data_IF_543770015968
#
_entry.id   IF_543770015968
#
_cell.length_a   1.000
_cell.length_b   1.000
_cell.length_c   1.000
_cell.angle_alpha   90.00
_cell.angle_beta   90.00
_cell.angle_gamma   90.00
#
_symmetry.space_group_name_H-M   'P 1'
#
loop_
_entity.id
_entity.type
_entity.pdbx_description
1 polymer ?
#
# COMPACT_ATOMS: atom_id res chain seq x y z
N UNK A 1 6.33 -36.56 28.52
CA UNK A 1 5.95 -35.10 28.46
C UNK A 1 6.98 -35.07 26.96
N UNK A 2 5.65 -34.70 25.77
CA UNK A 2 6.24 -34.27 24.37
C UNK A 2 6.74 -32.89 24.59
N UNK A 3 7.62 -32.47 24.40
CA UNK A 3 8.57 -31.02 23.84
C UNK A 3 8.42 -30.85 22.61
N UNK A 4 6.89 -29.79 22.50
CA UNK A 4 6.49 -29.65 21.20
C UNK A 4 7.77 -28.91 20.80
N UNK A 5 8.41 -29.11 19.64
CA UNK A 5 8.99 -28.49 18.47
C UNK A 5 8.47 -27.16 18.81
N UNK A 6 9.29 -25.83 18.62
CA UNK A 6 8.91 -24.45 19.00
C UNK A 6 8.69 -24.69 17.27
N UNK A 7 7.38 -23.84 16.69
CA UNK A 7 7.18 -23.58 15.29
C UNK A 7 8.67 -22.53 15.52
N UNK A 8 8.78 -23.01 13.51
CA UNK A 8 9.79 -21.53 13.13
C UNK A 8 8.96 -20.22 12.71
N UNK A 9 9.79 -19.41 13.67
CA UNK A 9 9.09 -17.60 13.63
C UNK A 9 8.70 -17.47 12.06
N UNK A 10 7.64 -16.98 11.69
CA UNK A 10 7.58 -16.48 10.00
C UNK A 10 8.12 -15.19 9.94
N UNK A 11 8.16 -15.27 8.55
CA UNK A 11 9.34 -14.40 7.90
C UNK A 11 8.31 -13.12 6.92
N UNK A 12 8.71 -12.14 6.86
CA UNK A 12 7.66 -11.25 5.95
C UNK A 12 8.37 -11.41 4.87
N UNK A 13 7.33 -11.41 3.89
CA UNK A 13 8.19 -11.19 2.58
C UNK A 13 7.94 -10.22 2.01
N UNK A 14 8.77 -9.49 0.90
CA UNK A 14 8.94 -8.62 0.41
C UNK A 14 7.82 -8.61 -0.85
N UNK A 15 6.92 -7.48 -1.55
CA UNK A 15 6.47 -7.68 -2.64
C UNK A 15 6.69 -7.31 -3.76
N UNK A 16 7.33 -7.84 -4.79
CA UNK A 16 8.01 -7.21 -5.97
C UNK A 16 8.14 -7.40 -6.75
N UNK A 17 7.58 -7.15 -8.10
CA UNK A 17 7.20 -7.01 -9.37
C UNK A 17 5.68 -8.75 -8.98
N UNK A 18 4.99 -8.01 -8.12
CA UNK A 18 3.32 -8.52 -8.08
C UNK A 18 3.84 -9.86 -7.19
N UNK A 19 5.17 -10.70 -6.76
CA UNK A 19 5.14 -11.46 -6.13
C UNK A 19 5.95 -11.56 -4.88
N UNK A 20 5.35 -12.63 -3.88
CA UNK A 20 5.82 -12.43 -2.52
C UNK A 20 7.66 -12.94 -2.68
N UNK A 21 8.52 -12.80 -2.46
CA UNK A 21 9.99 -12.84 -2.18
C UNK A 21 10.66 -12.85 -0.87
N UNK A 22 11.06 -14.16 -0.47
CA UNK A 22 11.87 -14.41 0.84
C UNK A 22 13.37 -12.96 0.65
N UNK A 23 13.64 -11.98 1.44
CA UNK A 23 14.82 -11.26 1.51
C UNK A 23 16.24 -12.26 1.70
N UNK A 24 17.40 -11.71 0.83
CA UNK A 24 18.82 -12.46 0.97
C UNK A 24 19.67 -11.24 2.11
N UNK A 25 18.76 -11.24 2.66
CA UNK A 25 19.39 -10.43 3.84
C UNK A 25 19.54 -11.16 4.83
N UNK A 26 21.04 -10.72 5.46
CA UNK A 26 21.58 -11.44 6.39
C UNK A 26 20.52 -10.76 7.90
N UNK A 27 20.40 -9.01 7.94
CA UNK A 27 19.86 -8.31 9.20
C UNK A 27 18.22 -8.75 8.98
N UNK A 28 17.99 -8.92 9.91
CA UNK A 28 16.29 -9.32 10.49
C UNK A 28 16.08 -8.84 11.28
N UNK A 29 14.47 -8.25 11.83
CA UNK A 29 14.35 -7.32 13.07
C UNK A 29 13.26 -8.36 13.25
N UNK A 30 12.74 -8.87 14.98
CA UNK A 30 11.92 -9.19 15.01
C UNK A 30 10.47 -8.28 15.39
N UNK A 31 9.59 -8.56 14.86
CA UNK A 31 8.04 -8.18 15.22
C UNK A 31 7.50 -8.87 16.56
N UNK A 32 7.27 -7.91 17.00
CA UNK A 32 7.36 -8.42 18.71
C UNK A 32 5.78 -7.43 19.14
N UNK A 33 4.90 -8.59 19.73
CA UNK A 33 3.86 -8.02 20.46
C UNK A 33 3.85 -7.25 21.22
N UNK A 34 3.63 -6.18 21.31
CA UNK A 34 4.02 -5.48 22.32
C UNK A 34 3.59 -5.51 23.66
N UNK A 35 2.12 -6.38 24.06
CA UNK A 35 1.65 -6.53 25.09
C UNK A 35 2.33 -7.71 25.68
N UNK A 36 2.33 -8.76 25.05
CA UNK A 36 3.21 -10.34 25.53
C UNK A 36 4.45 -10.40 25.59
N UNK A 37 4.78 -9.02 24.55
CA UNK A 37 6.36 -9.83 24.23
C UNK A 37 6.93 -10.12 23.54
N UNK A 38 5.86 -11.52 23.08
CA UNK A 38 6.39 -12.69 22.20
C UNK A 38 6.25 -12.42 21.02
N UNK A 39 7.74 -12.83 19.94
CA UNK A 39 8.10 -12.65 18.24
C UNK A 39 6.75 -12.94 18.00
N UNK A 40 6.42 -12.57 17.18
CA UNK A 40 5.56 -12.99 16.04
C UNK A 40 5.57 -13.20 14.79
N UNK A 41 6.75 -12.65 14.25
CA UNK A 41 7.50 -12.93 12.66
C UNK A 41 8.84 -12.03 12.86
N UNK A 42 9.54 -11.92 11.84
CA UNK A 42 10.94 -11.20 11.34
C UNK A 42 10.62 -10.68 10.29
N UNK A 43 10.55 -8.90 9.81
CA UNK A 43 10.54 -8.57 9.37
C UNK A 43 12.34 -8.37 8.88
N UNK A 44 12.61 -8.39 6.92
CA UNK A 44 13.82 -7.95 6.49
C UNK A 44 14.51 -6.77 6.61
N UNK A 45 15.56 -6.42 6.69
CA UNK A 45 16.64 -5.23 6.39
C UNK A 45 16.67 -5.60 4.64
N UNK A 46 15.50 -4.55 4.06
CA UNK A 46 16.09 -5.56 2.35
C UNK A 46 17.58 -4.89 1.38
N UNK A 47 18.10 -5.33 1.24
CA UNK A 47 19.07 -4.69 0.78
C UNK A 47 19.15 -4.15 -0.54
N UNK A 48 20.02 -3.31 -0.77
CA UNK A 48 20.31 -2.41 -2.44
C UNK A 48 19.96 -3.34 -3.02
N UNK A 49 20.43 -4.44 -3.19
CA UNK A 49 19.88 -4.77 -4.85
C UNK A 49 17.91 -5.24 -5.08
N UNK A 50 17.57 -5.69 -3.81
CA UNK A 50 15.69 -5.80 -3.60
C UNK A 50 15.37 -4.44 -3.78
N UNK A 51 15.87 -2.95 -3.19
CA UNK A 51 15.15 -1.78 -3.42
C UNK A 51 15.91 -1.31 -4.69
N UNK A 52 16.90 -1.84 -5.64
CA UNK A 52 16.82 -1.92 -6.50
C UNK A 52 15.64 -2.18 -7.98
N UNK A 53 16.06 -3.55 -7.40
CA UNK A 53 14.82 -4.66 -8.36
C UNK A 53 13.43 -3.82 -7.87
N UNK A 54 13.25 -3.01 -7.02
CA UNK A 54 11.59 -2.51 -6.63
C UNK A 54 11.40 -2.03 -8.03
N UNK A 55 12.62 -0.52 -7.49
CA UNK A 55 12.41 0.35 -8.50
C UNK A 55 12.58 0.20 -10.02
N UNK A 56 13.18 -0.96 -10.37
CA UNK A 56 13.45 -1.52 -11.52
C UNK A 56 11.67 -1.61 -12.24
N UNK A 57 11.12 -2.47 -11.38
CA UNK A 57 9.92 -3.38 -11.59
C UNK A 57 8.99 -2.19 -11.94
N UNK A 58 8.84 -1.27 -10.74
CA UNK A 58 8.04 -0.03 -10.70
C UNK A 58 7.81 0.76 -11.78
N UNK A 59 9.33 1.41 -12.77
CA UNK A 59 9.62 1.61 -13.51
C UNK A 59 9.10 0.99 -14.83
N UNK A 60 9.25 -0.14 -14.81
CA UNK A 60 9.14 -0.94 -16.10
C UNK A 60 7.16 -1.12 -16.07
N UNK A 61 6.91 -1.42 -14.93
CA UNK A 61 5.17 -1.05 -14.97
C UNK A 61 4.36 -0.09 -15.28
N UNK A 62 5.37 1.27 -14.98
CA UNK A 62 4.56 2.55 -15.31
C UNK A 62 4.64 2.87 -16.74
N UNK A 63 5.62 2.26 -17.38
CA UNK A 63 5.44 2.67 -18.99
C UNK A 63 4.16 2.14 -19.29
N UNK A 64 3.36 0.76 -19.25
CA UNK A 64 1.88 0.43 -19.87
C UNK A 64 0.55 1.07 -18.57
N UNK A 65 0.95 1.27 -17.21
CA UNK A 65 0.32 1.37 -16.09
C UNK A 65 -0.58 2.68 -16.66
N UNK A 66 0.62 3.68 -16.62
CA UNK A 66 0.00 5.32 -17.35
C UNK A 66 -0.78 5.24 -18.35
N UNK A 67 -0.90 4.17 -19.14
CA UNK A 67 -1.98 4.33 -20.43
C UNK A 67 -3.18 3.70 -19.61
N UNK A 68 -3.08 3.05 -18.78
CA UNK A 68 -4.77 2.03 -18.22
C UNK A 68 -5.54 3.14 -18.48
N UNK A 69 -6.68 2.63 -18.85
CA UNK A 69 -7.78 3.46 -18.71
C UNK A 69 -8.75 3.69 -17.58
N UNK A 70 -9.40 4.74 -17.74
CA UNK A 70 -9.40 5.60 -16.13
C UNK A 70 -10.39 4.40 -15.69
N UNK A 71 -11.74 4.20 -16.20
CA UNK A 71 -12.14 2.99 -15.73
C UNK A 71 -11.98 1.91 -14.96
N UNK A 72 -11.07 1.38 -16.08
CA UNK A 72 -9.96 -0.14 -15.27
C UNK A 72 -9.44 0.51 -14.01
N UNK A 73 -8.53 1.23 -14.21
CA UNK A 73 -8.12 2.06 -12.34
C UNK A 73 -8.97 1.98 -11.19
N UNK A 74 -10.28 2.40 -11.80
CA UNK A 74 -11.30 2.39 -11.04
C UNK A 74 -11.98 1.18 -10.14
N UNK A 75 -11.84 0.19 -11.40
CA UNK A 75 -12.75 -1.10 -11.07
C UNK A 75 -11.40 -1.63 -10.33
N UNK A 76 -10.16 -1.36 -10.62
CA UNK A 76 -9.38 -1.90 -9.54
C UNK A 76 -9.43 -1.18 -7.78
N UNK A 77 -9.43 -0.12 -7.68
CA UNK A 77 -10.03 0.61 -6.23
C UNK A 77 -11.08 0.13 -5.88
N UNK A 78 -12.18 -0.10 -6.84
CA UNK A 78 -13.81 -1.02 -6.56
C UNK A 78 -13.28 -2.18 -5.63
N UNK A 79 -12.41 -3.23 -6.04
CA UNK A 79 -12.32 -4.37 -5.90
C UNK A 79 -11.13 -4.37 -4.55
N UNK A 80 -10.22 -3.39 -4.80
CA UNK A 80 -9.38 -3.01 -3.41
C UNK A 80 -10.40 -2.87 -2.30
N UNK A 81 -11.61 -1.55 -2.25
CA UNK A 81 -12.28 -1.64 -0.70
C UNK A 81 -13.09 -2.87 -0.85
N UNK A 82 -13.40 -3.49 -1.77
CA UNK A 82 -14.55 -4.71 -1.22
C UNK A 82 -13.48 -5.78 -0.67
N UNK A 83 -12.37 -6.18 -0.63
CA UNK A 83 -11.33 -6.71 0.08
C UNK A 83 -10.75 -6.33 0.95
N UNK A 84 -10.59 -5.22 1.16
CA UNK A 84 -10.35 -4.43 2.62
C UNK A 84 -11.56 -4.59 3.86
N UNK A 85 -13.04 -4.12 3.32
CA UNK A 85 -14.02 -4.87 3.68
C UNK A 85 -14.20 -6.35 4.25
N UNK A 86 -13.76 -7.01 3.40
CA UNK A 86 -13.92 -8.48 3.65
C UNK A 86 -12.49 -9.42 4.83
N UNK A 87 -11.39 -8.89 4.47
CA UNK A 87 -10.71 -8.56 5.36
C UNK A 87 -10.39 -8.15 6.83
N UNK A 88 -11.53 -6.74 7.27
CA UNK A 88 -11.26 -6.14 8.25
C UNK A 88 -10.86 -6.78 9.19
N UNK A 89 -11.65 -7.78 9.53
CA UNK A 89 -11.34 -8.63 11.01
C UNK A 89 -9.86 -8.85 11.41
N UNK A 90 -9.50 -9.57 10.44
CA UNK A 90 -7.90 -10.16 10.44
C UNK A 90 -7.19 -8.73 10.07
N UNK A 91 -6.97 -7.83 9.40
CA UNK A 91 -6.46 -6.82 9.12
C UNK A 91 -5.93 -6.07 10.74
N UNK A 92 -7.40 -6.00 11.13
CA UNK A 92 -7.52 -5.04 12.50
C UNK A 92 -6.87 -5.96 13.58
N UNK A 93 -6.94 -7.66 14.06
CA UNK A 93 -6.28 -8.37 14.36
C UNK A 93 -4.55 -8.58 14.73
N UNK A 94 -4.08 -8.40 12.82
CA UNK A 94 -2.59 -7.34 12.65
C UNK A 94 -1.95 -6.90 13.50
N UNK A 95 -2.87 -5.72 12.85
CA UNK A 95 -2.59 -4.11 13.88
C UNK A 95 -2.62 -4.15 15.31
N UNK A 96 -3.54 -4.88 15.95
CA UNK A 96 -3.46 -4.78 17.03
C UNK A 96 -2.38 -5.95 17.62
N UNK A 97 -1.81 -6.60 17.43
CA UNK A 97 -0.77 -8.21 17.72
C UNK A 97 0.67 -7.22 17.23
N UNK A 98 0.75 -6.49 16.17
CA UNK A 98 2.35 -6.00 15.75
C UNK A 98 2.60 -4.52 16.75
N UNK A 99 1.32 -3.51 16.29
CA UNK A 99 1.53 -2.24 16.75
C UNK A 99 0.70 -2.04 18.57
N UNK A 100 0.22 -2.80 19.23
CA UNK A 100 -0.43 -2.71 20.35
C UNK A 100 -1.49 -1.65 20.56
N UNK A 101 -2.41 -1.11 19.53
CA UNK A 101 -3.87 -0.49 19.70
C UNK A 101 -5.10 -1.42 19.77
N UNK A 102 -5.99 -0.71 20.51
CA UNK A 102 -7.01 -1.59 20.80
C UNK A 102 -7.90 -2.33 19.58
N UNK A 103 -8.38 -3.52 19.50
CA UNK A 103 -9.19 -3.79 18.40
C UNK A 103 -10.13 -3.11 17.72
N UNK A 104 -10.79 -1.99 18.29
CA UNK A 104 -11.52 -0.82 18.07
C UNK A 104 -10.72 0.03 17.26
N UNK A 105 -9.69 0.54 17.97
CA UNK A 105 -8.56 1.36 17.47
C UNK A 105 -8.26 1.29 16.35
N UNK A 106 -7.88 -0.16 16.15
CA UNK A 106 -7.55 -1.34 14.60
C UNK A 106 -8.29 -1.30 13.49
N UNK A 107 -9.61 -1.15 13.89
CA UNK A 107 -10.55 -1.34 12.79
C UNK A 107 -10.77 0.00 12.09
N UNK A 108 -10.75 1.25 13.34
CA UNK A 108 -10.79 2.75 13.09
C UNK A 108 -9.27 3.01 12.10
N UNK A 109 -8.34 2.25 12.20
CA UNK A 109 -7.26 2.82 11.97
C UNK A 109 -7.45 1.72 10.32
N UNK A 110 -7.85 0.60 9.63
CA UNK A 110 -8.07 0.34 8.57
C UNK A 110 -9.02 1.12 8.00
N UNK A 111 -10.39 1.11 8.49
CA UNK A 111 -11.27 2.29 8.35
C UNK A 111 -10.78 3.57 7.72
N UNK A 112 -10.22 4.12 8.36
CA UNK A 112 -9.64 5.87 7.73
C UNK A 112 -9.09 5.76 6.55
N UNK A 113 -8.01 4.46 6.27
CA UNK A 113 -7.44 4.28 4.64
C UNK A 113 -8.64 3.83 3.87
N UNK A 114 -9.60 2.80 4.30
CA UNK A 114 -10.42 2.57 3.56
C UNK A 114 -11.22 3.70 2.57
N UNK A 115 -11.53 4.52 3.20
CA UNK A 115 -12.32 5.79 2.78
C UNK A 115 -11.35 6.32 2.28
N UNK A 116 -9.88 6.31 1.70
CA UNK A 116 -9.09 6.83 0.82
C UNK A 116 -9.35 5.99 -0.61
N UNK A 117 -9.21 4.84 -0.35
CA UNK A 117 -9.58 3.34 -1.59
C UNK A 117 -10.83 3.99 -2.02
N UNK A 118 -11.60 4.22 -1.50
CA UNK A 118 -13.02 4.74 -2.12
C UNK A 118 -13.16 6.03 -2.39
N UNK A 119 -11.90 6.98 -2.07
CA UNK A 119 -11.68 8.33 -2.60
C UNK A 119 -11.15 7.67 -4.09
N UNK A 120 -10.25 7.38 -4.01
CA UNK A 120 -9.52 7.30 -5.33
C UNK A 120 -10.59 6.45 -6.02
N UNK A 121 -11.17 5.43 -6.22
CA UNK A 121 -12.28 5.08 -7.15
C UNK A 121 -13.22 6.09 -7.88
N UNK A 122 -13.54 7.14 -7.32
CA UNK A 122 -13.73 8.60 -8.28
C UNK A 122 -12.51 9.06 -9.21
N UNK A 123 -11.32 8.12 -9.58
CA UNK A 123 -10.17 8.81 -10.65
C UNK A 123 -10.82 9.38 -11.86
N UNK A 124 -11.83 8.92 -12.33
CA UNK A 124 -12.08 10.01 -13.07
C UNK A 124 -12.82 11.18 -13.11
N UNK A 125 -12.95 11.80 -12.02
CA UNK A 125 -13.52 13.02 -11.50
C UNK A 125 -12.49 13.86 -11.01
N UNK A 126 -11.56 13.02 -10.48
CA UNK A 126 -10.40 13.74 -9.91
C UNK A 126 -9.13 14.17 -10.86
N UNK A 127 -8.93 12.98 -12.04
CA UNK A 127 -8.13 13.60 -13.20
C UNK A 127 -9.17 14.50 -14.08
N UNK A 128 -9.88 15.19 -13.76
CA UNK A 128 -10.68 16.10 -15.32
C UNK A 128 -9.30 17.28 -15.10
N UNK A 129 -9.13 17.57 -16.37
CA UNK A 129 -8.32 19.12 -16.38
C UNK A 129 -9.31 19.79 -16.40
N UNK A 130 -8.95 21.61 -16.64
CA UNK A 130 -10.05 22.47 -16.89
C UNK A 130 -9.84 22.78 -18.42
N UNK A 131 -10.86 23.79 -19.17
CA UNK A 131 -10.63 24.40 -19.97
C UNK A 131 -10.83 25.53 -19.89
N UNK A 132 -10.22 26.48 -20.66
CA UNK A 132 -10.51 28.01 -20.98
C UNK A 132 -10.44 28.33 -22.24
N UNK A 133 -11.93 28.51 -23.03
CA UNK A 133 -12.18 29.28 -24.41
C UNK A 133 -11.69 30.60 -24.82
N UNK A 134 -11.74 30.94 -25.63
CA UNK A 134 -10.70 32.08 -26.37
C UNK A 134 -10.03 33.31 -25.11
N UNK A 135 -9.16 32.49 -24.44
CA UNK A 135 -8.15 33.30 -23.63
C UNK A 135 -7.78 34.39 -24.58
N UNK A 136 -7.30 34.16 -26.39
CA UNK A 136 -6.51 34.85 -27.17
C UNK A 136 -7.93 34.60 -28.42
N UNK A 137 -7.91 35.51 -29.45
CA UNK A 137 -8.71 35.19 -30.68
C UNK A 137 -7.89 34.01 -31.45
N UNK A 138 -9.01 32.65 -31.13
CA UNK A 138 -8.93 31.71 -32.06
C UNK A 138 -8.10 30.54 -31.08
N UNK A 139 -7.68 31.07 -29.78
CA UNK A 139 -6.89 30.55 -28.76
C UNK A 139 -7.58 29.72 -27.53
N UNK A 140 -7.98 28.67 -27.89
CA UNK A 140 -8.48 27.74 -26.19
C UNK A 140 -7.22 27.21 -25.61
N UNK A 141 -7.26 27.19 -24.14
CA UNK A 141 -6.15 26.45 -23.44
C UNK A 141 -7.01 25.81 -22.27
N UNK A 142 -5.99 24.03 -22.02
CA UNK A 142 -6.63 23.36 -20.92
C UNK A 142 -5.17 22.57 -20.26
N UNK A 143 -5.86 21.90 -19.41
CA UNK A 143 -4.40 21.29 -18.81
C UNK A 143 -4.67 19.72 -18.46
N UNK A 144 -3.78 19.09 -18.45
CA UNK A 144 -3.97 17.49 -18.36
C UNK A 144 -3.20 17.04 -17.17
N UNK A 145 -3.89 16.08 -16.13
CA UNK A 145 -3.09 15.36 -15.23
C UNK A 145 -2.26 14.11 -16.08
N UNK A 146 -1.27 14.12 -15.61
CA UNK A 146 -0.19 13.28 -15.98
C UNK A 146 0.13 12.07 -14.27
N UNK A 147 0.20 11.19 -14.48
CA UNK A 147 1.12 10.42 -13.21
C UNK A 147 2.49 11.05 -13.58
N UNK A 148 3.05 11.28 -12.56
CA UNK A 148 4.56 11.56 -12.50
C UNK A 148 5.49 10.37 -12.27
N UNK A 149 5.12 9.04 -12.28
CA UNK A 149 6.36 8.04 -12.26
C UNK A 149 5.84 7.18 -10.98
N UNK A 150 7.31 6.91 -11.01
CA UNK A 150 7.79 6.03 -9.32
C UNK A 150 7.60 6.96 -8.51
N UNK A 151 6.80 6.67 -7.32
CA UNK A 151 6.52 7.21 -6.21
C UNK A 151 6.99 6.34 -5.12
N UNK A 152 7.84 7.08 -4.15
CA UNK A 152 8.56 6.73 -3.07
C UNK A 152 7.29 6.87 -1.90
N UNK A 153 7.07 5.44 -1.06
CA UNK A 153 6.01 5.79 0.17
C UNK A 153 6.82 5.38 1.44
N UNK A 154 6.97 5.93 2.27
CA UNK A 154 7.69 5.94 3.85
C UNK A 154 6.84 6.18 5.01
N UNK A 155 6.65 5.17 5.32
CA UNK A 155 5.50 5.43 6.51
C UNK A 155 6.05 5.11 8.07
N UNK A 156 5.49 5.55 8.92
CA UNK A 156 5.88 5.76 10.09
C UNK A 156 4.38 4.82 11.28
N UNK A 157 4.91 3.75 12.08
CA UNK A 157 4.17 2.70 12.84
C UNK A 157 3.05 3.02 13.63
N UNK A 158 3.05 3.93 13.90
CA UNK A 158 1.39 4.59 14.54
C UNK A 158 0.18 3.94 13.84
N UNK A 159 0.25 4.76 12.71
CA UNK A 159 -0.73 3.89 11.96
C UNK A 159 -0.59 2.91 10.92
N UNK A 160 -0.37 1.71 10.91
CA UNK A 160 0.21 1.00 10.04
C UNK A 160 -0.69 0.26 8.68
N UNK A 161 -2.17 0.69 8.75
CA UNK A 161 -2.87 0.69 7.68
C UNK A 161 -3.42 2.37 6.97
N UNK A 162 -3.96 2.92 8.29
CA UNK A 162 -3.78 4.50 7.49
C UNK A 162 -3.08 4.84 6.25
N UNK A 163 -1.76 5.31 7.15
CA UNK A 163 -1.11 6.14 6.32
C UNK A 163 -0.79 5.80 5.25
N UNK A 164 -0.22 3.85 4.73
CA UNK A 164 0.18 3.26 3.66
C UNK A 164 -0.91 3.39 2.75
N UNK A 165 -2.27 3.46 3.33
CA UNK A 165 -3.46 3.75 2.58
C UNK A 165 -4.19 4.74 1.80
N UNK A 166 -3.10 6.23 2.29
CA UNK A 166 -3.29 7.62 2.48
C UNK A 166 -2.27 8.07 1.31
N UNK A 167 -1.20 6.78 0.56
CA UNK A 167 -0.48 6.96 -0.44
C UNK A 167 -0.62 6.34 -1.67
N UNK A 168 -0.24 5.21 -1.21
CA UNK A 168 -0.56 4.51 -2.75
C UNK A 168 -1.45 4.38 -3.34
N UNK A 169 -2.76 4.37 -3.15
CA UNK A 169 -4.11 4.52 -3.90
C UNK A 169 -4.09 5.53 -4.51
N UNK A 170 -3.44 6.92 -3.74
CA UNK A 170 -3.31 8.34 -4.66
C UNK A 170 -2.11 8.42 -5.60
N UNK A 171 -1.27 7.34 -5.41
CA UNK A 171 -0.14 7.33 -6.03
C UNK A 171 -0.31 7.30 -8.05
#
# INVERSE_FOLDING_TARGET
>A
MTIATPAAIPTVKLLINGQFIESKTNEWRDIVNPATQEILARVPFATEDEINAAVASAKEAFKTWRFTPIGTRARIFLKYQQLIRENMKELAAILTAEQGKTLADAEGDVFRGLEVVEHAANIGNLQMGELANNVANGVDTYTIQQGLGVCAGITPFNFPAMIPLWMFPMA
#
